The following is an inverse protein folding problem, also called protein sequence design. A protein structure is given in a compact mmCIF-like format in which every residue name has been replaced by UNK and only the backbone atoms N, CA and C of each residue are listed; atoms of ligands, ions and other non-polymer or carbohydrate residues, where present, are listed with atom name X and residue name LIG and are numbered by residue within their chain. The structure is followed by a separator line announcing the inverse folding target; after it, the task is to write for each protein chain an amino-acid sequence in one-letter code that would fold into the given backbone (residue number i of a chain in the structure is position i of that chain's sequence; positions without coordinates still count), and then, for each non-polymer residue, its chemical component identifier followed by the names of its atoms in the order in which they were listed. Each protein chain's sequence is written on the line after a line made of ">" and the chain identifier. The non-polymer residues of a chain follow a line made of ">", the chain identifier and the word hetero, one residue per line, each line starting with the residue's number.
data_IF_070125047438
#
_entry.id   IF_070125047438
#
_cell.length_a   1.000
_cell.length_b   1.000
_cell.length_c   1.000
_cell.angle_alpha   90.00
_cell.angle_beta   90.00
_cell.angle_gamma   90.00
#
_symmetry.space_group_name_H-M   'P 1'
#
loop_
_entity.id
_entity.type
_entity.pdbx_description
1 polymer ?
#
# COMPACT_ATOMS: atom_id res chain seq x y z
N UNK A 1 -28.70 -22.44 -7.98
CA UNK A 1 -30.41 -22.36 -7.62
C UNK A 1 -30.55 -22.06 -9.25
N UNK A 2 -31.67 -22.60 -9.69
CA UNK A 2 -31.86 -22.70 -11.07
C UNK A 2 -33.55 -22.42 -10.67
N UNK A 3 -33.83 -21.16 -11.84
CA UNK A 3 -34.98 -20.69 -11.65
C UNK A 3 -35.95 -20.89 -12.46
N UNK A 4 -37.54 -21.26 -12.94
CA UNK A 4 -38.31 -20.69 -14.65
C UNK A 4 -38.03 -19.29 -14.16
N UNK A 5 -38.81 -19.09 -15.94
CA UNK A 5 -39.04 -17.29 -15.71
C UNK A 5 -39.87 -16.82 -15.51
N UNK A 6 -40.93 -17.31 -14.62
CA UNK A 6 -42.10 -17.46 -14.11
C UNK A 6 -41.32 -16.54 -12.87
N UNK A 7 -40.53 -17.50 -11.90
CA UNK A 7 -40.10 -17.54 -10.65
C UNK A 7 -39.04 -16.41 -10.80
N UNK A 8 -38.33 -16.20 -12.06
CA UNK A 8 -37.50 -15.30 -11.96
C UNK A 8 -37.93 -14.00 -12.11
N UNK A 9 -39.08 -13.77 -12.52
CA UNK A 9 -40.23 -12.55 -13.20
C UNK A 9 -40.60 -12.02 -11.29
N UNK A 10 -41.03 -12.94 -11.00
CA UNK A 10 -41.66 -12.62 -9.65
C UNK A 10 -40.64 -12.23 -9.11
N UNK A 11 -39.11 -12.69 -8.38
CA UNK A 11 -38.00 -12.43 -7.84
C UNK A 11 -37.71 -10.47 -8.18
N UNK A 12 -37.59 -10.91 -9.03
CA UNK A 12 -37.52 -9.19 -9.89
C UNK A 12 -38.11 -8.30 -9.38
N UNK A 13 -39.72 -8.56 -9.42
CA UNK A 13 -40.19 -7.89 -9.27
C UNK A 13 -40.25 -7.18 -7.72
N UNK A 14 -39.92 -8.17 -6.80
CA UNK A 14 -40.11 -8.44 -4.97
C UNK A 14 -38.58 -7.60 -4.85
N UNK A 15 -37.72 -7.99 -5.39
CA UNK A 15 -36.07 -7.27 -5.19
C UNK A 15 -36.34 -5.88 -5.53
N UNK A 16 -36.85 -5.06 -6.56
CA UNK A 16 -37.04 -3.75 -6.71
C UNK A 16 -35.57 -3.57 -6.98
N UNK A 17 -34.85 -2.70 -6.24
CA UNK A 17 -33.55 -1.85 -6.98
C UNK A 17 -32.53 -2.42 -6.88
N UNK A 18 -32.64 -3.60 -5.82
CA UNK A 18 -31.70 -4.72 -4.88
C UNK A 18 -31.05 -5.41 -5.97
N UNK A 19 -29.68 -5.92 -5.64
CA UNK A 19 -29.04 -6.74 -6.74
C UNK A 19 -30.04 -8.72 -6.11
N UNK A 20 -30.29 -9.56 -6.68
CA UNK A 20 -31.15 -10.90 -6.68
C UNK A 20 -30.33 -11.37 -5.42
N UNK A 21 -29.44 -11.92 -5.64
CA UNK A 21 -28.16 -12.54 -4.86
C UNK A 21 -28.11 -11.66 -3.42
N UNK A 22 -28.62 -10.46 -3.01
CA UNK A 22 -28.42 -9.84 -1.87
C UNK A 22 -29.88 -10.11 -1.53
N UNK A 23 -30.66 -9.81 -2.44
CA UNK A 23 -32.34 -9.97 -2.09
C UNK A 23 -32.89 -11.55 -1.53
N UNK A 24 -31.96 -12.53 -2.06
CA UNK A 24 -31.95 -13.47 -1.83
C UNK A 24 -31.21 -14.50 -0.39
N UNK A 25 -30.21 -13.31 -0.16
CA UNK A 25 -29.94 -13.98 0.93
C UNK A 25 -30.62 -13.66 1.96
N UNK A 26 -30.74 -11.98 1.90
CA UNK A 26 -31.82 -11.41 3.09
C UNK A 26 -32.89 -12.41 3.89
N UNK A 27 -33.81 -12.73 2.47
CA UNK A 27 -34.46 -13.61 2.84
C UNK A 27 -34.54 -15.05 3.25
N UNK A 28 -33.20 -15.70 2.98
CA UNK A 28 -33.09 -16.82 3.67
C UNK A 28 -32.10 -17.05 4.69
N UNK A 29 -31.15 -15.92 4.99
CA UNK A 29 -30.32 -16.16 5.96
C UNK A 29 -30.59 -14.51 6.98
N UNK A 30 -31.39 -13.93 6.82
CA UNK A 30 -32.08 -13.24 7.74
C UNK A 30 -30.80 -12.38 8.60
N UNK A 31 -31.09 -11.96 9.51
CA UNK A 31 -29.54 -10.93 10.43
C UNK A 31 -28.70 -11.91 11.00
N UNK A 32 -29.27 -13.24 10.56
CA UNK A 32 -27.68 -14.27 10.42
C UNK A 32 -26.80 -14.38 9.54
N UNK A 33 -27.07 -13.34 8.27
CA UNK A 33 -25.98 -13.68 7.06
C UNK A 33 -25.10 -12.50 7.59
N UNK A 34 -23.85 -13.38 7.87
CA UNK A 34 -22.97 -12.23 7.95
C UNK A 34 -22.32 -11.10 6.84
N UNK A 35 -21.90 -10.51 7.55
CA UNK A 35 -21.90 -8.92 6.71
C UNK A 35 -20.86 -9.56 5.52
N UNK A 36 -21.03 -9.43 4.23
CA UNK A 36 -20.13 -9.74 3.22
C UNK A 36 -18.85 -8.52 3.51
N UNK A 37 -17.78 -9.07 3.86
CA UNK A 37 -16.18 -8.89 3.77
C UNK A 37 -16.19 -7.54 2.70
N UNK A 38 -16.36 -6.40 2.69
CA UNK A 38 -16.39 -5.35 1.82
C UNK A 38 -14.74 -5.23 1.61
N UNK A 39 -14.51 -5.53 0.21
CA UNK A 39 -13.45 -5.91 -0.29
C UNK A 39 -12.61 -4.30 0.07
N UNK A 40 -11.52 -4.28 0.50
CA UNK A 40 -11.56 -3.01 1.17
C UNK A 40 -11.19 -2.55 -0.60
N UNK A 41 -11.47 -0.84 -0.34
CA UNK A 41 -11.27 -0.05 -1.23
C UNK A 41 -9.90 0.24 -1.56
N UNK A 42 -8.84 -0.99 -2.09
CA UNK A 42 -7.75 -0.30 -2.08
C UNK A 42 -7.07 0.92 -2.87
N UNK A 43 -6.36 2.27 -2.40
CA UNK A 43 -5.80 3.12 -2.92
C UNK A 43 -5.32 2.20 -4.19
N UNK A 44 -5.38 2.34 -5.40
CA UNK A 44 -4.85 1.67 -6.07
C UNK A 44 -3.69 2.80 -6.82
N UNK A 45 -4.54 4.18 -6.58
CA UNK A 45 -3.45 5.11 -6.83
C UNK A 45 -2.89 5.89 -6.34
N UNK A 46 -2.99 5.80 -5.20
CA UNK A 46 -1.92 6.15 -4.04
C UNK A 46 -0.42 4.89 -4.14
N UNK A 47 -0.75 3.85 -3.52
CA UNK A 47 0.38 2.74 -3.78
C UNK A 47 1.24 3.00 -5.29
N UNK A 48 0.30 2.78 -6.17
CA UNK A 48 1.21 3.37 -8.00
C UNK A 48 2.26 4.59 -8.01
N UNK A 49 1.85 5.82 -7.07
CA UNK A 49 2.71 6.51 -7.16
C UNK A 49 3.78 6.58 -5.61
N UNK A 50 3.19 5.81 -4.79
CA UNK A 50 4.07 5.65 -3.64
C UNK A 50 5.54 4.83 -4.23
N UNK A 51 4.83 3.66 -5.42
CA UNK A 51 5.72 2.43 -5.83
C UNK A 51 6.66 3.14 -6.60
N UNK A 52 6.50 4.32 -7.38
CA UNK A 52 7.44 5.11 -8.44
C UNK A 52 8.15 5.81 -7.36
N UNK A 53 8.10 5.97 -6.77
CA UNK A 53 8.80 7.18 -5.58
C UNK A 53 9.70 5.88 -5.33
N UNK A 54 9.17 5.26 -4.57
CA UNK A 54 10.27 4.37 -3.89
C UNK A 54 11.14 3.46 -5.42
N UNK A 55 10.46 3.61 -6.38
CA UNK A 55 11.68 2.87 -7.51
C UNK A 55 12.76 3.98 -7.76
N UNK A 56 12.48 5.22 -7.97
CA UNK A 56 13.00 6.12 -8.27
C UNK A 56 13.87 6.38 -6.91
N UNK A 57 14.21 6.36 -5.86
CA UNK A 57 14.57 6.07 -5.07
C UNK A 57 15.94 4.90 -4.63
N UNK A 58 15.14 3.76 -5.10
CA UNK A 58 16.26 2.16 -5.29
C UNK A 58 17.03 2.91 -6.52
N UNK A 59 16.65 2.94 -7.59
CA UNK A 59 17.77 3.87 -8.75
C UNK A 59 18.50 5.02 -8.40
N UNK A 60 18.08 5.80 -7.91
CA UNK A 60 18.66 7.07 -7.63
C UNK A 60 20.17 6.87 -7.28
N UNK A 61 20.79 5.53 -6.38
CA UNK A 61 22.10 5.33 -6.04
C UNK A 61 22.36 6.22 -4.58
N UNK A 62 21.42 7.43 -4.14
CA UNK A 62 22.02 8.09 -3.34
C UNK A 62 22.81 7.72 -2.03
N UNK A 63 21.94 6.59 -1.21
CA UNK A 63 22.39 5.98 -0.07
C UNK A 63 24.14 5.07 -0.40
N UNK A 64 24.40 4.99 -1.61
CA UNK A 64 25.70 4.28 -1.73
C UNK A 64 26.77 5.77 -2.05
N UNK A 65 25.92 6.53 -2.83
CA UNK A 65 27.02 7.84 -3.10
C UNK A 65 27.13 8.90 -1.95
N UNK A 66 26.20 8.79 -1.01
CA UNK A 66 26.64 9.28 0.43
C UNK A 66 27.25 8.62 1.34
N UNK A 67 27.38 7.51 1.54
CA UNK A 67 28.75 6.15 2.03
C UNK A 67 29.99 6.50 1.39
N UNK A 68 29.97 6.82 -0.18
CA UNK A 68 31.26 7.08 -0.57
C UNK A 68 31.40 8.51 -0.45
N UNK A 69 30.94 9.65 -0.16
CA UNK A 69 30.87 10.86 0.04
C UNK A 69 31.99 10.58 2.00
N UNK A 70 30.67 10.35 2.83
CA UNK A 70 31.18 10.05 4.19
C UNK A 70 32.12 9.17 4.28
N UNK A 71 33.25 8.00 3.68
CA UNK A 71 34.22 7.73 3.15
C UNK A 71 35.26 8.64 3.14
N UNK A 72 35.29 9.14 2.43
CA UNK A 72 36.31 10.38 1.78
C UNK A 72 36.26 11.03 2.70
N UNK A 73 35.36 11.46 3.20
CA UNK A 73 35.58 12.65 4.08
C UNK A 73 36.51 12.41 5.37
N UNK A 74 35.94 10.80 6.01
CA UNK A 74 36.32 10.34 7.25
C UNK A 74 37.70 9.68 6.93
N UNK A 75 38.77 9.51 5.87
CA UNK A 75 39.78 9.48 4.90
C UNK A 75 41.02 10.45 5.25
N UNK A 76 40.18 11.88 4.85
CA UNK A 76 40.83 13.11 4.69
C UNK A 76 41.05 13.42 2.81
N UNK A 77 40.29 12.07 1.86
CA UNK A 77 40.41 12.36 0.52
C UNK A 77 39.80 13.40 0.54
N UNK A 78 38.46 14.00 1.07
CA UNK A 78 37.65 15.30 0.72
C UNK A 78 38.37 16.11 1.78
N UNK A 79 38.67 17.03 1.02
CA UNK A 79 38.81 18.45 2.09
C UNK A 79 37.90 18.79 2.60
N UNK A 80 36.93 18.23 3.75
CA UNK A 80 35.62 18.66 4.09
C UNK A 80 36.14 19.26 5.74
N UNK A 81 35.09 20.38 6.16
CA UNK A 81 34.74 20.82 7.51
C UNK A 81 34.09 19.33 8.14
N UNK A 82 34.81 19.68 9.39
CA UNK A 82 33.79 19.01 10.60
C UNK A 82 31.97 18.82 10.57
N UNK A 83 31.62 20.05 9.85
CA UNK A 83 30.67 20.61 9.38
C UNK A 83 30.14 19.95 8.40
N UNK A 84 31.16 19.93 7.30
CA UNK A 84 30.13 19.21 5.98
C UNK A 84 30.35 17.71 6.08
N UNK A 85 30.76 16.93 7.03
CA UNK A 85 30.96 15.33 7.59
C UNK A 85 29.46 15.04 8.15
N UNK A 86 29.06 16.28 9.02
CA UNK A 86 27.72 16.23 9.88
C UNK A 86 26.65 16.20 8.80
N UNK A 87 26.55 17.29 7.86
CA UNK A 87 25.87 17.00 7.31
C UNK A 87 25.50 16.62 6.07
N UNK A 88 26.69 15.71 5.29
CA UNK A 88 26.52 14.13 5.05
C UNK A 88 25.64 13.18 5.62
N UNK A 89 26.10 12.77 6.92
CA UNK A 89 25.31 11.75 7.81
C UNK A 89 23.99 12.12 8.22
N UNK A 90 23.82 13.66 7.82
CA UNK A 90 22.19 13.76 8.17
C UNK A 90 21.19 13.50 7.19
N UNK A 91 21.90 14.19 5.91
CA UNK A 91 21.69 13.51 4.65
C UNK A 91 21.03 12.51 4.29
N UNK A 92 22.08 11.39 4.80
CA UNK A 92 22.10 9.98 4.83
C UNK A 92 20.67 9.54 5.65
N UNK A 93 20.75 9.81 6.72
CA UNK A 93 19.76 9.90 7.68
C UNK A 93 18.28 9.86 7.03
N UNK A 94 18.38 10.84 6.36
CA UNK A 94 16.96 11.17 6.28
C UNK A 94 16.64 10.63 5.10
N UNK A 95 17.24 10.55 3.87
CA UNK A 95 16.92 9.35 2.89
C UNK A 95 16.76 7.84 3.05
N UNK A 96 17.34 7.67 4.48
CA UNK A 96 16.61 6.04 5.00
C UNK A 96 15.37 6.22 5.69
N UNK A 97 15.32 7.35 6.25
CA UNK A 97 13.66 7.32 7.12
C UNK A 97 12.64 7.32 5.98
N UNK A 98 12.87 8.51 4.77
CA UNK A 98 12.11 8.30 3.98
C UNK A 98 11.75 6.41 3.04
N UNK A 99 12.94 6.37 2.82
CA UNK A 99 12.60 4.58 2.03
C UNK A 99 11.56 3.82 3.03
N UNK A 100 12.30 3.87 4.63
CA UNK A 100 11.45 2.93 5.77
C UNK A 100 9.71 3.33 5.93
N UNK A 101 9.90 4.57 5.53
CA UNK A 101 7.97 5.68 5.45
C UNK A 101 7.59 5.29 4.24
N UNK A 102 7.81 4.92 3.00
CA UNK A 102 7.56 4.51 1.59
C UNK A 102 7.63 3.05 1.70
N UNK A 103 8.38 2.52 2.25
CA UNK A 103 7.88 0.90 2.58
C UNK A 103 6.88 0.56 3.36
N UNK A 104 6.91 0.96 4.62
CA UNK A 104 5.51 0.96 5.42
C UNK A 104 3.93 1.49 4.43
N UNK A 105 4.10 2.13 4.42
CA UNK A 105 2.79 3.01 3.04
C UNK A 105 2.46 1.83 2.05
N UNK A 106 3.68 1.48 1.42
CA UNK A 106 3.28 0.47 0.92
C UNK A 106 2.58 -0.99 1.06
N UNK A 107 2.68 -0.96 2.39
CA UNK A 107 2.69 -2.44 3.18
C UNK A 107 3.51 -3.56 3.44
N UNK A 108 4.38 -3.59 2.86
CA UNK A 108 5.60 -4.17 2.13
C UNK A 108 6.39 -4.76 3.38
N UNK A 109 6.30 -3.63 4.61
CA UNK A 109 6.71 -3.80 6.15
C UNK A 109 5.72 -4.13 7.19
N UNK A 110 4.74 -4.84 6.98
CA UNK A 110 3.33 -4.87 8.01
C UNK A 110 3.80 -6.24 8.52
N UNK A 111 4.28 -6.23 9.97
CA UNK A 111 4.24 -6.89 10.84
C UNK A 111 2.77 -7.86 10.70
N UNK A 112 2.37 -9.05 10.43
CA UNK A 112 1.18 -9.60 10.82
C UNK A 112 0.10 -9.47 9.57
N UNK A 113 1.08 -10.61 8.74
CA UNK A 113 -0.23 -11.01 7.57
C UNK A 113 -0.09 -12.40 7.81
N UNK A 114 -0.90 -12.60 8.87
CA UNK A 114 -1.37 -13.90 8.98
C UNK A 114 -2.33 -15.07 7.79
N UNK A 115 -2.50 -15.72 7.63
CA UNK A 115 -2.99 -16.54 6.42
C UNK A 115 -4.57 -16.91 6.37
#
# INVERSE_FOLDING_TARGET
>A
MRFTFDERTMLDILRGNMPLGRYIREQVLGDDAAPRKKRGRYPVKDHEALGHVLGALGSSRLSCNLNQLARASKSGSLPVAPETEAYLRRAYEDVKAMRQELLRALGSLSVGGEP
#
